data_IF_725554545024
#
_entry.id   IF_725554545024
#
_cell.length_a   1.000
_cell.length_b   1.000
_cell.length_c   1.000
_cell.angle_alpha   90.00
_cell.angle_beta   90.00
_cell.angle_gamma   90.00
#
_symmetry.space_group_name_H-M   'P 1'
#
loop_
_entity.id
_entity.type
_entity.pdbx_description
1 polymer ?
#
# COMPACT_ATOMS: atom_id res chain seq x y z
N UNK A 1 18.73 -7.95 -18.54
CA UNK A 1 18.88 -7.14 -17.32
C UNK A 1 17.25 -7.34 -16.18
N UNK A 2 17.99 -8.14 -15.22
CA UNK A 2 16.24 -8.47 -14.13
C UNK A 2 16.35 -7.35 -13.82
N UNK A 3 14.95 -6.67 -14.14
CA UNK A 3 14.35 -6.19 -13.23
C UNK A 3 14.13 -6.18 -11.53
N UNK A 4 14.27 -6.96 -10.87
CA UNK A 4 14.17 -7.07 -9.55
C UNK A 4 13.30 -6.82 -8.57
N UNK A 5 12.92 -7.29 -8.02
CA UNK A 5 11.15 -6.86 -7.52
C UNK A 5 11.61 -6.12 -6.04
N UNK A 6 12.70 -5.15 -6.34
CA UNK A 6 13.41 -4.46 -5.43
C UNK A 6 12.47 -3.33 -4.90
N UNK A 7 12.33 -3.28 -3.58
CA UNK A 7 12.81 -1.59 -3.22
C UNK A 7 11.51 -1.37 -2.48
N UNK A 8 10.51 -1.67 -2.77
CA UNK A 8 9.42 -1.38 -2.87
C UNK A 8 8.98 -1.35 -0.79
N UNK A 9 8.99 -1.97 -0.43
CA UNK A 9 8.63 -1.16 1.30
C UNK A 9 9.64 0.16 1.62
N UNK A 10 10.68 -0.16 0.98
CA UNK A 10 11.89 1.21 2.24
C UNK A 10 10.82 2.41 1.03
N UNK A 11 10.88 2.35 -0.29
CA UNK A 11 10.43 3.45 -1.13
C UNK A 11 8.42 3.97 -0.25
N UNK A 12 7.94 2.87 -0.36
CA UNK A 12 6.57 3.00 0.03
C UNK A 12 6.08 3.63 1.85
N UNK A 13 7.23 3.22 2.76
CA UNK A 13 7.71 3.43 3.76
C UNK A 13 7.51 5.21 3.82
N UNK A 14 8.82 5.34 3.05
CA UNK A 14 9.29 6.93 3.19
C UNK A 14 8.24 7.37 2.76
N UNK A 15 7.71 7.54 1.17
CA UNK A 15 6.63 7.84 0.63
C UNK A 15 5.25 8.24 1.35
N UNK A 16 4.80 7.22 1.91
CA UNK A 16 3.80 7.06 3.42
C UNK A 16 4.26 7.96 4.08
N UNK A 17 5.28 8.02 4.79
CA UNK A 17 5.69 9.00 5.84
C UNK A 17 5.69 10.39 5.57
N UNK A 18 6.17 10.76 4.47
CA UNK A 18 6.14 12.00 3.90
C UNK A 18 4.32 12.78 3.70
N UNK A 19 4.25 11.41 3.07
CA UNK A 19 2.44 12.13 2.70
C UNK A 19 1.67 12.32 4.38
N UNK A 20 1.49 11.82 5.57
CA UNK A 20 1.34 11.79 6.64
C UNK A 20 1.74 13.06 7.20
N UNK A 21 3.50 13.11 7.41
CA UNK A 21 3.59 14.51 7.80
C UNK A 21 3.43 15.84 7.08
N UNK A 22 3.15 15.62 5.47
CA UNK A 22 2.62 16.77 4.79
C UNK A 22 1.14 17.19 4.91
N UNK A 23 0.21 16.07 5.86
CA UNK A 23 -0.89 16.15 5.97
C UNK A 23 -1.38 16.45 7.73
N UNK A 24 -0.34 16.76 8.16
CA UNK A 24 -0.33 16.80 9.97
C UNK A 24 -1.37 15.60 10.63
N UNK A 25 -1.52 14.32 9.97
CA UNK A 25 -2.02 13.21 10.04
C UNK A 25 -1.26 12.35 11.46
N UNK A 26 -2.05 11.19 11.91
CA UNK A 26 -1.30 10.55 13.02
C UNK A 26 -0.18 9.26 12.17
N UNK A 27 1.19 9.33 12.29
CA UNK A 27 2.17 8.47 12.00
C UNK A 27 1.99 7.12 11.72
N UNK A 28 1.03 6.71 11.67
CA UNK A 28 0.68 5.13 11.51
C UNK A 28 0.83 4.58 9.97
N UNK A 29 2.22 4.20 9.41
CA UNK A 29 1.94 3.97 8.20
C UNK A 29 1.76 2.13 7.93
N UNK A 30 0.98 2.48 7.00
CA UNK A 30 -0.15 1.06 6.10
C UNK A 30 0.38 0.93 5.13
N UNK A 31 0.49 -0.12 4.56
CA UNK A 31 0.51 -0.47 3.12
C UNK A 31 -0.95 -0.23 2.61
N UNK A 32 -0.59 0.55 2.14
CA UNK A 32 -2.02 1.38 1.30
C UNK A 32 -1.71 2.19 -0.09
N UNK A 33 -0.35 1.51 -0.18
CA UNK A 33 -0.14 1.85 -1.37
C UNK A 33 0.48 3.35 -1.54
N UNK A 34 1.45 3.76 -2.37
CA UNK A 34 1.96 5.39 -2.39
C UNK A 34 1.23 6.25 -4.60
N UNK A 35 1.53 7.68 -4.43
CA UNK A 35 1.60 7.97 -5.62
C UNK A 35 2.62 7.73 -6.14
N UNK A 36 3.38 7.56 -7.68
CA UNK A 36 3.77 7.49 -8.46
C UNK A 36 4.91 8.77 -8.20
N UNK A 37 4.48 10.05 -7.99
CA UNK A 37 4.97 11.06 -7.40
C UNK A 37 5.49 11.32 -6.14
N UNK A 38 4.44 10.84 -5.42
CA UNK A 38 5.23 10.82 -3.93
C UNK A 38 6.48 9.96 -3.63
N UNK A 39 6.71 7.99 -4.46
CA UNK A 39 7.11 7.74 -4.82
C UNK A 39 8.86 8.30 -4.67
N UNK A 40 8.70 9.15 -6.15
CA UNK A 40 9.87 9.79 -6.94
C UNK A 40 10.40 10.85 -5.94
N UNK A 41 9.58 11.69 -5.30
CA UNK A 41 9.83 12.51 -4.60
C UNK A 41 10.63 11.95 -3.44
N UNK A 42 10.15 10.71 -2.21
CA UNK A 42 10.75 10.35 -1.30
C UNK A 42 12.16 9.57 -1.96
N UNK A 43 12.56 9.19 -2.97
CA UNK A 43 13.64 8.49 -3.77
C UNK A 43 14.63 9.81 -4.43
N UNK A 44 13.93 11.62 -4.61
CA UNK A 44 14.56 12.63 -4.76
C UNK A 44 15.40 12.95 -3.45
N UNK A 45 14.68 12.82 -2.11
CA UNK A 45 14.79 13.36 -0.66
C UNK A 45 15.89 12.46 -0.17
N UNK A 46 15.21 11.12 0.04
CA UNK A 46 15.82 10.23 1.00
C UNK A 46 17.28 9.40 -0.26
N UNK A 47 16.72 8.67 -1.28
CA UNK A 47 17.05 7.45 -1.86
C UNK A 47 16.93 6.68 -1.44
N UNK A 48 17.44 5.23 -1.78
CA UNK A 48 16.82 3.70 -1.80
C UNK A 48 18.10 2.97 -1.82
N UNK A 49 18.00 2.29 -0.20
CA UNK A 49 19.23 1.05 -0.09
C UNK A 49 19.43 0.05 -0.95
N UNK A 50 20.30 -0.54 -0.51
CA UNK A 50 20.51 -1.89 -1.46
C UNK A 50 19.16 -3.58 -0.50
N UNK A 51 18.77 -4.38 -1.49
CA UNK A 51 17.76 -5.17 -0.95
C UNK A 51 18.68 -6.18 -0.02
N UNK A 52 19.88 -6.38 -0.13
CA UNK A 52 20.62 -6.54 0.96
C UNK A 52 21.06 -6.40 1.84
N UNK A 53 20.14 -4.89 2.37
CA UNK A 53 20.46 -4.67 3.48
C UNK A 53 18.58 -4.12 4.09
N UNK A 54 17.97 -4.46 3.48
CA UNK A 54 15.86 -4.06 3.73
C UNK A 54 15.44 -5.24 2.60
N UNK A 55 15.50 -6.15 2.81
CA UNK A 55 15.09 -7.37 1.77
C UNK A 55 13.87 -6.88 1.75
N UNK A 56 12.38 -7.29 0.62
CA UNK A 56 11.25 -7.80 0.84
C UNK A 56 10.80 -8.42 1.36
N UNK A 57 10.01 -8.09 2.23
CA UNK A 57 9.46 -8.64 4.00
C UNK A 57 8.52 -8.06 3.86
N UNK A 58 7.12 -8.86 3.89
CA UNK A 58 5.46 -8.10 4.02
C UNK A 58 5.78 -7.52 5.48
N UNK A 59 5.98 -8.44 6.17
CA UNK A 59 6.12 -7.82 7.54
C UNK A 59 7.02 -6.54 7.98
N UNK A 60 7.74 -6.14 7.03
CA UNK A 60 8.33 -5.34 6.63
C UNK A 60 8.10 -3.81 6.42
N UNK A 61 7.01 -4.22 6.13
CA UNK A 61 6.40 -2.71 4.85
C UNK A 61 6.03 -1.51 5.78
N UNK A 62 5.94 -1.92 7.53
CA UNK A 62 5.29 -0.89 7.99
C UNK A 62 6.37 -0.46 9.31
N UNK A 63 7.20 -1.27 8.95
CA UNK A 63 8.42 -0.83 9.74
C UNK A 63 9.75 -0.27 9.49
N UNK A 64 9.96 0.97 10.60
CA UNK A 64 10.80 1.83 10.05
C UNK A 64 12.18 0.83 9.78
N UNK A 65 12.61 1.38 9.10
CA UNK A 65 14.19 0.87 7.97
C UNK A 65 15.35 0.96 9.19
N UNK A 66 16.08 0.46 8.84
CA UNK A 66 17.32 0.84 10.17
C UNK A 66 18.12 1.83 9.89
N UNK A 67 18.75 2.17 10.93
CA UNK A 67 19.58 3.54 10.36
C UNK A 67 20.81 3.19 9.04
N UNK A 68 21.30 1.69 9.48
CA UNK A 68 22.28 1.30 8.01
C UNK A 68 21.69 1.66 6.77
N UNK A 69 20.40 1.62 7.07
CA UNK A 69 19.56 1.89 5.43
C UNK A 69 19.41 3.01 4.48
N UNK A 70 19.29 4.18 5.94
CA UNK A 70 19.01 5.16 5.36
C UNK A 70 20.65 5.63 5.19
N UNK A 71 21.92 5.38 5.73
CA UNK A 71 22.98 5.64 5.30
C UNK A 71 23.52 5.30 4.01
N UNK A 72 23.04 4.05 3.68
CA UNK A 72 23.29 3.43 2.50
C UNK A 72 22.44 4.19 1.02
N UNK A 73 20.83 4.68 1.61
CA UNK A 73 20.12 5.22 0.37
C UNK A 73 20.69 6.11 0.08
N UNK A 74 21.59 7.03 0.48
CA UNK A 74 22.29 8.22 0.35
C UNK A 74 22.84 8.39 -0.80
N UNK A 75 24.13 7.32 -1.30
CA UNK A 75 24.51 6.52 -2.03
C UNK A 75 23.31 6.35 -3.43
N UNK A 76 22.36 6.31 -3.46
CA UNK A 76 21.33 5.81 -4.54
C UNK A 76 20.05 6.67 -4.61
N UNK A 77 20.55 8.22 -4.49
CA UNK A 77 19.14 9.13 -5.15
C UNK A 77 19.15 8.91 -6.26
N UNK A 78 17.67 10.14 -6.67
CA UNK A 78 17.35 10.69 -7.88
C UNK A 78 17.48 11.65 -7.84
N UNK A 79 18.65 11.99 -9.40
CA UNK A 79 18.79 13.65 -9.10
C UNK A 79 17.71 14.37 -9.97
N UNK A 80 16.93 13.39 -10.82
CA UNK A 80 16.12 14.75 -11.79
C UNK A 80 15.29 13.74 -12.60
N UNK A 81 13.86 13.74 -12.16
CA UNK A 81 12.61 13.03 -12.86
C UNK A 81 11.95 13.88 -13.47
N UNK A 82 11.17 13.47 -14.69
CA UNK A 82 10.66 14.19 -15.61
C UNK A 82 9.03 13.84 -15.76
N UNK A 83 8.16 14.37 -15.96
CA UNK A 83 6.75 14.23 -16.03
C UNK A 83 6.63 13.77 -17.93
N UNK A 84 6.31 12.73 -18.25
CA UNK A 84 6.03 12.55 -19.69
C UNK A 84 4.52 12.66 -19.67
N UNK A 85 3.96 13.42 -20.87
CA UNK A 85 2.43 13.51 -20.88
C UNK A 85 1.87 12.87 -22.78
N UNK A 86 2.52 12.57 -23.47
CA UNK A 86 2.15 12.38 -24.80
C UNK A 86 2.67 10.55 -24.64
N UNK A 87 2.32 9.90 -25.89
CA UNK A 87 2.84 8.92 -26.80
C UNK A 87 3.72 9.01 -27.51
N UNK A 88 4.20 10.12 -27.73
CA UNK A 88 5.56 10.60 -28.72
C UNK A 88 6.69 10.75 -28.06
N UNK A 89 6.50 11.31 -26.70
CA UNK A 89 7.25 11.54 -25.37
C UNK A 89 7.61 10.29 -25.11
N UNK A 90 6.79 9.26 -24.55
CA UNK A 90 7.06 7.88 -24.08
C UNK A 90 7.89 7.09 -25.01
N UNK A 91 7.90 7.09 -25.87
CA UNK A 91 8.37 6.59 -27.33
C UNK A 91 9.75 7.08 -27.18
N UNK A 92 9.85 8.46 -27.30
CA UNK A 92 11.36 9.16 -27.59
C UNK A 92 12.22 8.55 -26.54
N UNK A 93 11.56 8.44 -25.31
CA UNK A 93 12.01 8.11 -23.90
C UNK A 93 13.07 7.06 -24.00
N UNK A 94 12.28 5.58 -24.43
CA UNK A 94 12.51 4.99 -24.38
C UNK A 94 13.69 4.61 -25.55
N UNK A 95 13.38 5.22 -26.61
CA UNK A 95 14.30 5.21 -27.91
C UNK A 95 15.44 5.72 -27.42
N UNK A 96 15.55 6.47 -26.60
CA UNK A 96 17.05 7.33 -25.07
C UNK A 96 17.54 6.43 -24.62
N UNK A 97 16.57 5.09 -24.09
CA UNK A 97 17.38 4.32 -23.43
C UNK A 97 16.79 4.57 -21.89
N UNK A 98 16.18 5.29 -21.55
CA UNK A 98 15.48 6.26 -20.40
C UNK A 98 13.92 5.28 -19.95
N UNK A 99 13.54 4.59 -19.18
CA UNK A 99 12.67 3.51 -18.75
C UNK A 99 12.02 5.16 -17.99
N UNK A 100 10.39 4.47 -17.84
CA UNK A 100 9.87 5.28 -17.21
C UNK A 100 8.63 4.55 -16.49
N UNK A 101 7.71 5.16 -15.20
CA UNK A 101 6.94 4.60 -14.80
C UNK A 101 5.33 5.06 -15.22
N UNK A 102 4.60 4.55 -14.93
CA UNK A 102 3.23 5.13 -15.25
C UNK A 102 1.86 3.92 -14.79
N UNK A 103 0.64 4.50 -14.11
CA UNK A 103 -0.38 4.04 -13.73
C UNK A 103 -1.02 3.52 -14.62
N UNK A 104 -1.89 2.18 -14.65
CA UNK A 104 -2.63 2.09 -15.77
C UNK A 104 -3.78 1.25 -14.58
N UNK A 105 -5.26 1.76 -15.26
CA UNK A 105 -6.18 0.77 -14.31
C UNK A 105 -6.16 -0.99 -15.08
N UNK A 106 -6.14 -0.98 -13.97
CA UNK A 106 -6.40 -3.14 -14.16
C UNK A 106 -8.20 -3.23 -14.29
N UNK A 107 -8.46 -4.25 -15.36
CA UNK A 107 -9.43 -4.91 -15.64
C UNK A 107 -9.32 -6.77 -15.43
N UNK A 108 -10.45 -7.27 -14.72
CA UNK A 108 -10.41 -8.65 -15.13
C UNK A 108 -9.81 -9.27 -16.31
N UNK A 109 -9.73 -8.33 -17.71
CA UNK A 109 -9.46 -8.90 -19.01
C UNK A 109 -7.83 -8.61 -18.58
N UNK A 110 -6.94 -8.25 -17.92
CA UNK A 110 -5.64 -8.00 -18.08
C UNK A 110 -5.29 -9.21 -17.22
N UNK A 111 -6.00 -9.91 -16.04
CA UNK A 111 -5.57 -11.73 -15.90
C UNK A 111 -5.59 -12.73 -16.39
N UNK A 112 -6.13 -12.37 -17.67
CA UNK A 112 -6.68 -13.36 -18.85
C UNK A 112 -5.16 -13.89 -19.69
N UNK A 113 -4.31 -12.52 -19.52
CA UNK A 113 -3.17 -12.25 -20.52
C UNK A 113 -2.20 -13.77 -19.66
N UNK A 114 -2.25 -14.63 -20.35
CA UNK A 114 -1.51 -15.89 -20.09
C UNK A 114 -0.13 -15.45 -21.01
N UNK A 115 0.84 -16.71 -20.95
CA UNK A 115 1.65 -16.59 -21.39
C UNK A 115 2.61 -16.31 -23.35
N UNK A 116 1.51 -16.00 -23.85
CA UNK A 116 1.78 -15.43 -24.88
C UNK A 116 1.84 -13.91 -25.20
N UNK A 117 1.89 -12.89 -23.89
CA UNK A 117 2.60 -11.45 -24.24
C UNK A 117 1.66 -10.89 -24.72
N UNK A 118 0.25 -10.96 -24.76
CA UNK A 118 -0.90 -10.11 -25.27
C UNK A 118 -1.67 -9.79 -23.99
N UNK A 119 -1.60 -8.54 -23.81
CA UNK A 119 -2.64 -8.04 -22.94
C UNK A 119 -4.14 -7.48 -24.21
N UNK A 120 -5.36 -7.79 -23.02
CA UNK A 120 -6.79 -8.13 -23.92
C UNK A 120 -7.07 -6.82 -23.31
N UNK A 121 -7.92 -5.75 -24.44
CA UNK A 121 -8.25 -4.50 -24.14
C UNK A 121 -9.65 -5.08 -23.56
N UNK A 122 -9.70 -3.75 -22.42
CA UNK A 122 -11.01 -4.54 -21.94
C UNK A 122 -12.68 -4.13 -22.90
N UNK A 123 -13.09 -4.86 -22.13
CA UNK A 123 -13.98 -5.19 -22.96
C UNK A 123 -15.47 -3.51 -22.11
N UNK A 124 -16.13 -3.29 -23.39
CA UNK A 124 -17.01 -2.32 -22.79
C UNK A 124 -18.15 -2.56 -21.79
N UNK A 125 -17.77 -3.74 -21.41
CA UNK A 125 -18.83 -4.43 -20.07
C UNK A 125 -18.08 -4.59 -19.29
N UNK A 126 -17.01 -4.64 -18.94
CA UNK A 126 -16.28 -4.59 -17.97
C UNK A 126 -16.24 -3.32 -17.36
N UNK A 127 -17.32 -2.88 -16.95
CA UNK A 127 -17.95 -2.02 -16.15
C UNK A 127 -16.77 -2.21 -14.41
N UNK A 128 -16.69 -1.21 -13.69
CA UNK A 128 -16.42 -1.55 -12.42
C UNK A 128 -17.11 -2.36 -11.70
N UNK A 129 -17.30 -3.44 -11.51
CA UNK A 129 -18.65 -4.62 -10.83
C UNK A 129 -17.97 -4.30 -9.67
N UNK A 130 -19.43 -3.55 -8.84
CA UNK A 130 -19.30 -3.41 -7.92
C UNK A 130 -19.22 -4.56 -6.56
N UNK A 131 -19.22 -5.58 -7.29
CA UNK A 131 -19.26 -7.02 -6.40
C UNK A 131 -17.47 -7.46 -6.42
N UNK A 132 -16.65 -6.68 -7.41
CA UNK A 132 -15.55 -6.92 -6.99
C UNK A 132 -14.53 -6.38 -5.95
N UNK A 133 -15.32 -5.07 -5.60
CA UNK A 133 -14.80 -4.26 -4.61
C UNK A 133 -14.93 -5.15 -3.07
N UNK A 134 -16.18 -5.88 -3.23
CA UNK A 134 -16.96 -6.04 -2.01
C UNK A 134 -16.06 -7.57 -1.67
N UNK A 135 -15.81 -8.36 -3.05
CA UNK A 135 -14.91 -9.49 -2.82
C UNK A 135 -13.52 -9.22 -2.22
N UNK A 136 -13.03 -7.94 -2.64
CA UNK A 136 -11.65 -7.32 -2.04
C UNK A 136 -11.96 -7.11 -0.32
N UNK A 137 -13.20 -6.86 -0.33
CA UNK A 137 -13.48 -6.89 1.26
C UNK A 137 -13.65 -7.50 2.40
N UNK A 138 -14.11 -8.46 1.66
CA UNK A 138 -14.06 -10.01 2.12
C UNK A 138 -13.51 -10.84 2.42
N UNK A 139 -12.28 -11.01 1.06
CA UNK A 139 -10.77 -11.84 1.66
C UNK A 139 -9.77 -11.22 2.63
N UNK A 140 -10.23 -10.46 3.44
CA UNK A 140 -9.38 -10.13 4.70
C UNK A 140 -9.78 -10.46 5.65
N UNK A 141 -11.02 -11.17 6.07
CA UNK A 141 -11.42 -11.75 7.46
C UNK A 141 -11.71 -13.78 7.49
N UNK A 142 -10.68 -14.00 7.08
CA UNK A 142 -10.06 -15.60 7.50
C UNK A 142 -9.07 -15.31 8.13
N UNK A 143 -9.08 -15.27 9.31
CA UNK A 143 -8.42 -15.16 10.36
C UNK A 143 -9.30 -16.54 11.48
N UNK A 144 -9.07 -18.49 10.93
CA UNK A 144 -9.37 -19.24 11.44
C UNK A 144 -10.50 -19.53 12.59
N UNK A 145 -11.06 -20.05 12.08
CA UNK A 145 -12.16 -20.85 13.22
C UNK A 145 -11.80 -22.28 13.55
N UNK A 146 -11.05 -21.75 15.22
CA UNK A 146 -11.21 -23.06 15.99
C UNK A 146 -11.94 -23.46 16.58
N UNK A 147 -12.57 -24.65 15.96
CA UNK A 147 -13.74 -24.85 16.79
C UNK A 147 -12.71 -25.90 17.92
N UNK A 148 -13.26 -25.81 19.24
CA UNK A 148 -12.90 -27.20 20.44
C UNK A 148 -13.99 -27.01 21.22
N UNK A 149 -14.77 -28.08 20.84
CA UNK A 149 -15.86 -28.32 21.88
C UNK A 149 -15.66 -28.26 23.88
N UNK A 150 -16.00 -28.19 24.62
CA UNK A 150 -16.37 -28.77 25.80
C UNK A 150 -15.27 -27.97 26.86
N UNK A 151 -15.99 -27.29 27.51
CA UNK A 151 -16.65 -27.64 29.08
C UNK A 151 -17.07 -27.21 29.78
N UNK A 152 -17.83 -27.57 30.93
CA UNK A 152 -18.78 -27.24 31.87
C UNK A 152 -18.73 -26.06 32.67
N UNK A 153 -19.75 -26.11 32.86
CA UNK A 153 -20.11 -25.56 35.03
C UNK A 153 -20.48 -23.76 34.79
N UNK A 154 -21.89 -23.66 35.70
CA UNK A 154 -21.57 -22.25 35.99
C UNK A 154 -23.12 -21.72 36.08
N UNK A 155 -24.05 -21.90 36.46
CA UNK A 155 -25.62 -21.35 37.34
C UNK A 155 -25.30 -20.28 38.22
N UNK A 156 -25.92 -18.69 38.41
CA UNK A 156 -26.05 -18.21 39.43
C UNK A 156 -27.20 -16.86 38.44
N UNK A 157 -28.46 -17.28 39.03
CA UNK A 157 -29.06 -15.73 38.69
C UNK A 157 -29.15 -15.15 40.15
N UNK A 158 -29.33 -13.82 39.81
CA UNK A 158 -30.20 -12.79 40.74
C UNK A 158 -29.91 -11.25 40.16
N UNK A 159 -31.43 -10.98 40.16
CA UNK A 159 -31.54 -9.29 40.03
C UNK A 159 -31.19 -8.58 40.87
N UNK A 160 -30.91 -7.44 40.07
CA UNK A 160 -31.40 -5.93 41.02
C UNK A 160 -30.83 -4.69 40.51
N UNK A 161 -32.21 -4.17 40.21
CA UNK A 161 -32.88 -2.28 40.01
C UNK A 161 -31.58 -1.45 40.39
N UNK A 162 -31.80 -0.24 39.68
CA UNK A 162 -31.86 1.07 39.68
C UNK A 162 -30.74 2.43 39.26
N UNK A 163 -31.37 2.46 38.41
CA UNK A 163 -31.27 4.24 38.81
C UNK A 163 -30.38 4.96 38.17
N UNK A 164 -29.61 5.73 37.36
CA UNK A 164 -29.90 7.51 37.79
C UNK A 164 -28.99 7.95 36.03
N UNK A 165 -29.94 8.54 35.68
CA UNK A 165 -29.62 10.20 34.31
C UNK A 165 -29.56 11.07 35.37
N UNK A 166 -28.05 11.35 35.20
CA UNK A 166 -27.79 13.09 35.50
C UNK A 166 -27.02 13.56 34.26
N UNK A 167 -28.05 14.17 33.57
CA UNK A 167 -27.39 15.50 32.83
C UNK A 167 -26.48 16.28 33.14
N UNK A 168 -25.40 17.01 32.17
CA UNK A 168 -24.16 17.93 32.42
C UNK A 168 -24.84 19.16 31.90
N UNK A 169 -25.60 20.11 32.58
CA UNK A 169 -25.98 21.22 32.07
C UNK A 169 -24.35 22.37 32.50
N UNK A 170 -23.90 22.84 30.89
CA UNK A 170 -23.15 23.87 30.98
C UNK A 170 -23.60 25.51 31.75
N UNK A 171 -22.32 25.89 33.03
CA UNK A 171 -22.22 27.10 32.41
C UNK A 171 -21.09 27.43 33.57
N UNK A 172 -20.05 28.67 32.90
CA UNK A 172 -18.94 29.26 33.07
C UNK A 172 -17.93 29.07 33.63
#
# INVERSE_FOLDING_TARGET
MCFPRMLLNFVNYLATLSALVANNESITVTDSGCTITGAIEALEEWGTCLESLWPYDLNNANLRPSDEAYDEAINHSITEAFQISDLYEMKACLAQGFPFAFGLRLFKSFERAGDFGHVHIPKCRDHWDVEDAIDYQNSSEDTESINDDDDEIGVIEEANQDDDEQEINIQS
#
